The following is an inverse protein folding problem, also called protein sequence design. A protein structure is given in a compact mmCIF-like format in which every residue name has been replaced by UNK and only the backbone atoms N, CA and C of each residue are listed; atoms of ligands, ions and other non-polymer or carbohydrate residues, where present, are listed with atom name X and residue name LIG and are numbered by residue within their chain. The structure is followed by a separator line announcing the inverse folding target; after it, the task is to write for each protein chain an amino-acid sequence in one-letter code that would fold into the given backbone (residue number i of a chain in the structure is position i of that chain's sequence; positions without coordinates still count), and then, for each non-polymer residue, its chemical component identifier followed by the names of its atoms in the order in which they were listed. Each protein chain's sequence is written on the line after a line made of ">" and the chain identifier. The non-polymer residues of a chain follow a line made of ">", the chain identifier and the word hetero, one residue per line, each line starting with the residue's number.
data_IF_292713556758
#
_entry.id   IF_292713556758
#
_cell.length_a   1.000
_cell.length_b   1.000
_cell.length_c   1.000
_cell.angle_alpha   90.00
_cell.angle_beta   90.00
_cell.angle_gamma   90.00
#
_symmetry.space_group_name_H-M   'P 1'
#
loop_
_entity.id
_entity.type
_entity.pdbx_description
1 polymer ?
#
# COMPACT_ATOMS: atom_id res chain seq x y z
N UNK A 1 -23.15 -36.88 6.88
CA UNK A 1 -22.35 -36.38 5.97
C UNK A 1 -22.84 -35.02 5.27
N UNK A 2 -24.19 -34.70 5.78
CA UNK A 2 -24.20 -32.91 5.63
C UNK A 2 -23.72 -32.27 6.09
N UNK A 3 -23.04 -31.95 6.98
CA UNK A 3 -22.60 -31.26 7.82
C UNK A 3 -21.05 -31.07 7.08
N UNK A 4 -20.22 -31.99 6.87
CA UNK A 4 -18.98 -31.88 6.22
C UNK A 4 -18.97 -31.63 4.33
N UNK A 5 -20.12 -31.69 4.24
CA UNK A 5 -20.36 -31.12 2.69
C UNK A 5 -21.11 -29.23 3.02
N UNK A 6 -21.25 -29.02 3.97
CA UNK A 6 -21.77 -27.61 3.85
C UNK A 6 -19.83 -26.72 4.49
N UNK A 7 -19.18 -27.61 5.89
CA UNK A 7 -18.05 -26.60 5.84
C UNK A 7 -17.21 -26.63 4.77
N UNK A 8 -17.41 -27.94 4.17
CA UNK A 8 -16.56 -27.63 2.62
C UNK A 8 -16.92 -26.43 2.07
N UNK A 9 -18.28 -26.33 1.44
CA UNK A 9 -18.85 -25.29 0.48
C UNK A 9 -18.32 -23.58 1.11
N UNK A 10 -19.10 -23.48 2.23
CA UNK A 10 -18.35 -22.04 2.99
C UNK A 10 -16.84 -21.82 2.77
N UNK A 11 -16.06 -23.01 3.12
CA UNK A 11 -14.81 -22.37 2.78
C UNK A 11 -14.06 -22.49 1.12
N UNK A 12 -15.10 -22.49 0.29
CA UNK A 12 -14.03 -22.40 -0.61
C UNK A 12 -14.80 -21.64 -1.06
N UNK A 13 -16.42 -21.21 -1.05
CA UNK A 13 -16.56 -19.65 -1.23
C UNK A 13 -15.89 -18.48 -0.56
N UNK A 14 -15.41 -18.95 0.63
CA UNK A 14 -14.80 -17.41 1.24
C UNK A 14 -13.64 -17.46 0.26
N UNK A 15 -12.51 -18.31 0.07
CA UNK A 15 -11.34 -18.60 -0.72
C UNK A 15 -11.60 -17.38 -2.03
N UNK A 16 -12.57 -18.07 -2.75
CA UNK A 16 -13.18 -16.81 -4.40
C UNK A 16 -13.41 -15.18 -3.67
N UNK A 17 -14.27 -14.91 -2.86
CA UNK A 17 -14.41 -13.66 -2.52
C UNK A 17 -13.11 -12.96 -2.04
N UNK A 18 -12.20 -13.80 -1.04
CA UNK A 18 -10.97 -12.64 -1.24
C UNK A 18 -10.23 -12.69 -2.21
N UNK A 19 -10.15 -13.61 -2.93
CA UNK A 19 -9.44 -13.37 -4.41
C UNK A 19 -10.49 -12.70 -5.10
N UNK A 20 -11.21 -12.00 -5.17
CA UNK A 20 -12.41 -11.16 -5.89
C UNK A 20 -11.80 -9.80 -5.12
N UNK A 21 -12.20 -9.62 -4.31
CA UNK A 21 -11.69 -8.42 -3.24
C UNK A 21 -10.29 -7.95 -3.42
N UNK A 22 -9.42 -8.88 -3.77
CA UNK A 22 -8.26 -8.66 -4.05
C UNK A 22 -7.85 -8.32 -5.10
N UNK A 23 -8.48 -8.94 -6.06
CA UNK A 23 -8.58 -8.24 -7.59
C UNK A 23 -9.01 -6.91 -7.71
N UNK A 24 -10.61 -6.59 -6.78
CA UNK A 24 -11.03 -5.36 -7.07
C UNK A 24 -10.06 -4.05 -6.37
N UNK A 25 -9.32 -4.18 -5.37
CA UNK A 25 -8.43 -3.33 -4.41
C UNK A 25 -7.04 -3.34 -5.40
N UNK A 26 -6.35 -4.36 -6.22
CA UNK A 26 -5.18 -4.06 -6.94
C UNK A 26 -5.69 -3.00 -8.38
N UNK A 27 -7.32 -3.39 -8.98
CA UNK A 27 -7.65 -1.90 -9.79
C UNK A 27 -8.04 -0.80 -8.86
N UNK A 28 -8.50 -0.30 -7.70
CA UNK A 28 -8.40 0.27 -7.18
C UNK A 28 -7.06 1.17 -6.81
N UNK A 29 -6.35 0.28 -6.45
CA UNK A 29 -4.75 0.68 -6.21
C UNK A 29 -4.17 1.13 -7.71
N UNK A 30 -4.41 0.38 -8.81
CA UNK A 30 -3.84 1.12 -9.92
C UNK A 30 -4.73 2.46 -10.10
N UNK A 31 -5.87 2.82 -10.05
CA UNK A 31 -6.94 3.98 -10.39
C UNK A 31 -5.87 4.67 -9.62
N UNK A 32 -6.23 5.08 -8.53
CA UNK A 32 -5.82 5.71 -7.52
C UNK A 32 -4.07 6.39 -7.86
N UNK A 33 -2.71 5.39 -8.24
CA UNK A 33 -1.53 5.11 -8.36
C UNK A 33 -1.20 5.99 -9.77
N UNK A 34 -2.50 5.70 -10.80
CA UNK A 34 -1.63 5.95 -11.84
C UNK A 34 -2.87 6.66 -13.07
N UNK A 35 -3.90 6.65 -12.38
CA UNK A 35 -4.85 8.01 -12.95
C UNK A 35 -5.11 9.19 -12.44
N UNK A 36 -4.27 9.59 -11.62
CA UNK A 36 -3.86 10.87 -10.77
C UNK A 36 -3.56 11.77 -12.09
N UNK A 37 -3.67 13.16 -11.99
CA UNK A 37 -3.00 14.09 -12.73
C UNK A 37 -1.90 14.12 -13.14
N UNK A 38 -0.76 14.32 -14.22
CA UNK A 38 0.32 14.27 -14.55
C UNK A 38 0.77 15.37 -13.52
N UNK A 39 1.93 15.25 -12.99
CA UNK A 39 2.27 16.05 -11.91
C UNK A 39 3.68 16.95 -13.48
N UNK A 40 2.46 18.21 -13.58
CA UNK A 40 3.50 18.90 -14.44
C UNK A 40 4.74 20.16 -14.14
N UNK A 41 6.17 19.64 -14.80
CA UNK A 41 7.01 19.93 -13.89
C UNK A 41 7.53 21.63 -15.17
N UNK A 42 6.28 21.90 -15.59
CA UNK A 42 6.70 23.00 -16.95
C UNK A 42 7.04 22.54 -18.00
N UNK A 43 7.81 23.13 -19.18
CA UNK A 43 8.06 22.46 -20.54
C UNK A 43 9.68 22.34 -20.25
N UNK A 44 10.08 21.22 -19.24
CA UNK A 44 11.59 21.55 -19.05
C UNK A 44 11.54 19.98 -20.05
N UNK A 45 12.72 19.54 -20.68
CA UNK A 45 13.02 18.28 -20.98
C UNK A 45 12.77 17.07 -19.79
N UNK A 46 11.67 16.00 -20.69
CA UNK A 46 11.78 14.86 -19.76
C UNK A 46 12.47 14.25 -19.23
N UNK A 47 13.54 14.23 -19.34
CA UNK A 47 15.18 13.37 -18.46
C UNK A 47 15.01 14.71 -17.13
N UNK A 48 15.29 15.32 -17.33
CA UNK A 48 15.18 16.73 -16.02
C UNK A 48 13.47 17.03 -15.65
N UNK A 49 12.80 16.45 -16.17
CA UNK A 49 11.44 16.60 -15.22
C UNK A 49 11.51 15.48 -14.04
N UNK A 50 12.34 13.91 -15.21
CA UNK A 50 12.60 13.01 -14.09
C UNK A 50 13.22 13.15 -13.31
N UNK A 51 14.29 13.82 -13.47
CA UNK A 51 15.60 14.30 -12.25
C UNK A 51 15.15 14.83 -11.01
N UNK A 52 13.89 15.71 -11.53
CA UNK A 52 13.70 16.97 -10.39
C UNK A 52 12.67 15.88 -9.79
N UNK A 53 12.15 15.22 -10.35
CA UNK A 53 11.11 14.40 -9.70
C UNK A 53 11.34 12.81 -8.79
N UNK A 54 12.70 12.90 -8.24
CA UNK A 54 13.44 12.47 -7.37
C UNK A 54 13.43 12.97 -6.38
N UNK A 55 13.45 12.70 -4.45
CA UNK A 55 13.69 12.15 -3.73
C UNK A 55 14.67 11.30 -2.78
N UNK A 56 15.38 11.06 -2.72
CA UNK A 56 16.30 10.03 -2.32
C UNK A 56 15.92 10.38 -0.10
N UNK A 57 15.98 11.14 -0.22
CA UNK A 57 16.60 11.60 1.25
C UNK A 57 15.34 11.47 2.44
N UNK A 58 15.62 9.98 3.01
CA UNK A 58 14.99 9.73 4.06
C UNK A 58 14.16 10.98 4.95
N UNK A 59 13.03 10.51 5.26
CA UNK A 59 12.11 11.28 6.12
C UNK A 59 11.71 13.51 5.57
N UNK A 60 12.14 13.50 4.73
CA UNK A 60 12.28 14.67 4.33
C UNK A 60 11.10 15.03 3.93
N UNK A 61 9.93 14.39 3.18
CA UNK A 61 8.53 14.96 2.97
C UNK A 61 7.52 14.26 4.27
N UNK A 62 8.22 13.63 4.86
CA UNK A 62 7.53 13.53 6.41
C UNK A 62 7.52 14.91 6.77
N UNK A 63 9.03 15.22 7.26
CA UNK A 63 9.32 16.26 8.67
C UNK A 63 8.64 17.26 8.03
N UNK A 64 8.33 17.92 6.20
CA UNK A 64 7.92 18.88 5.60
C UNK A 64 6.51 18.79 5.93
N UNK A 65 5.92 18.13 6.30
CA UNK A 65 4.71 17.62 5.97
C UNK A 65 4.14 17.87 7.30
N UNK A 66 4.47 17.27 8.46
CA UNK A 66 4.69 17.66 9.94
C UNK A 66 4.69 18.94 10.46
N UNK A 67 5.72 19.49 9.72
CA UNK A 67 6.14 20.99 9.95
C UNK A 67 5.21 21.58 9.46
N UNK A 68 4.62 21.41 8.50
CA UNK A 68 3.20 22.58 8.03
C UNK A 68 2.27 22.28 8.94
N UNK A 69 2.00 21.06 9.11
CA UNK A 69 0.43 20.90 9.95
C UNK A 69 0.72 21.83 11.32
N UNK A 70 1.79 21.10 12.45
CA UNK A 70 1.99 21.65 13.77
C UNK A 70 2.32 22.94 13.51
N UNK A 71 2.97 23.85 12.86
CA UNK A 71 3.55 25.25 12.48
C UNK A 71 2.27 25.85 12.20
N UNK A 72 1.71 25.21 11.54
CA UNK A 72 0.25 26.21 10.18
C UNK A 72 0.94 26.99 9.76
N UNK A 73 2.27 26.59 9.45
CA UNK A 73 2.68 27.32 8.05
C UNK A 73 2.02 27.78 7.26
N UNK A 74 1.04 27.07 6.77
CA UNK A 74 -0.08 27.41 5.29
C UNK A 74 -1.48 26.27 6.24
N UNK A 75 -2.02 27.09 6.44
CA UNK A 75 -3.56 26.47 6.66
C UNK A 75 -4.13 25.75 5.75
N UNK A 76 -4.26 26.27 4.29
CA UNK A 76 -4.58 25.65 2.92
C UNK A 76 -4.08 24.53 2.63
N UNK A 77 -2.60 23.80 2.59
CA UNK A 77 -1.93 22.89 2.61
C UNK A 77 -2.05 21.88 3.49
N UNK A 78 -2.53 21.94 4.79
CA UNK A 78 -2.97 21.50 6.22
C UNK A 78 -3.78 19.75 5.82
N UNK A 79 -4.88 19.88 4.94
CA UNK A 79 -5.53 18.78 4.47
C UNK A 79 -5.15 18.35 3.56
N UNK A 80 -4.31 18.71 2.56
CA UNK A 80 -3.55 18.06 1.96
C UNK A 80 -2.39 17.15 2.44
N UNK A 81 -1.54 17.65 3.08
CA UNK A 81 -0.28 17.03 3.94
C UNK A 81 -1.05 15.90 4.62
N UNK A 82 -2.38 15.94 5.45
CA UNK A 82 -2.88 14.84 6.31
C UNK A 82 -3.28 13.76 5.32
N UNK A 83 -3.77 14.54 4.17
CA UNK A 83 -4.05 12.84 3.32
C UNK A 83 -2.72 12.68 2.85
N UNK A 84 -1.57 13.21 2.21
CA UNK A 84 -0.94 12.50 1.87
C UNK A 84 -0.20 11.49 2.39
N UNK A 85 0.09 11.93 3.92
CA UNK A 85 1.14 10.87 4.73
C UNK A 85 -0.22 9.77 5.17
N UNK A 86 -1.26 10.19 5.53
CA UNK A 86 -2.22 9.13 5.98
C UNK A 86 -2.87 8.37 4.84
N UNK A 87 -2.86 8.81 3.54
CA UNK A 87 -3.37 7.86 2.38
C UNK A 87 -2.15 7.30 1.80
N UNK A 88 -1.12 7.87 1.75
CA UNK A 88 0.09 6.57 1.73
C UNK A 88 0.44 5.26 2.79
N UNK A 89 0.22 5.67 4.04
CA UNK A 89 -0.06 4.75 4.68
C UNK A 89 -1.63 3.74 4.90
N UNK A 90 -2.07 4.42 4.79
CA UNK A 90 -3.55 3.37 4.29
C UNK A 90 -3.70 2.27 3.43
N UNK A 91 -2.88 3.39 2.55
CA UNK A 91 -3.09 2.45 0.79
C UNK A 91 -3.17 1.15 0.90
N UNK A 92 -1.78 1.24 1.33
CA UNK A 92 -0.78 -0.67 1.33
C UNK A 92 -1.34 -1.03 2.24
N UNK A 93 -2.32 -0.81 3.18
CA UNK A 93 -2.92 -1.26 4.61
C UNK A 93 -3.80 -3.34 4.25
N UNK A 94 -4.55 -2.52 3.03
CA UNK A 94 -4.90 -3.65 2.72
C UNK A 94 -3.99 -4.95 1.70
N UNK A 95 -2.78 -4.49 1.49
CA UNK A 95 -2.06 -5.24 0.25
C UNK A 95 -1.56 -6.16 1.45
N UNK A 96 -0.85 -5.51 2.96
CA UNK A 96 -0.53 -6.19 3.62
C UNK A 96 -1.94 -7.35 4.52
N UNK A 97 -3.04 -7.20 4.55
CA UNK A 97 -3.93 -7.67 4.96
C UNK A 97 -4.11 -9.36 3.63
N UNK A 98 -4.24 -9.00 2.68
CA UNK A 98 -4.39 -9.66 1.55
C UNK A 98 -2.75 -10.79 1.33
N UNK A 99 -2.12 -10.65 1.07
CA UNK A 99 -0.82 -11.01 0.55
C UNK A 99 -0.46 -12.16 1.46
N UNK A 100 -0.67 -12.09 2.83
CA UNK A 100 -0.27 -13.62 3.32
C UNK A 100 -1.29 -14.51 3.68
N UNK A 101 -2.75 -14.27 3.42
CA UNK A 101 -3.60 -15.26 3.77
C UNK A 101 -4.08 -15.62 2.12
N UNK A 102 -3.24 -14.88 0.92
CA UNK A 102 -3.60 -15.53 -0.29
C UNK A 102 -2.37 -16.32 -1.16
N UNK A 103 -1.30 -16.13 -0.59
CA UNK A 103 0.31 -16.33 -0.62
C UNK A 103 0.64 -17.16 0.60
N UNK A 104 0.96 -18.65 0.48
CA UNK A 104 1.50 -19.01 2.11
C UNK A 104 2.89 -18.44 2.28
N UNK A 105 3.39 -18.71 1.02
CA UNK A 105 5.05 -18.41 0.82
C UNK A 105 5.39 -17.01 1.94
N UNK A 106 4.24 -15.77 1.63
CA UNK A 106 4.49 -14.47 2.63
C UNK A 106 4.02 -14.46 3.76
N UNK A 107 3.44 -15.99 4.54
CA UNK A 107 3.46 -15.84 5.59
C UNK A 107 4.82 -15.13 6.76
N UNK A 108 5.65 -15.93 6.38
CA UNK A 108 7.07 -15.69 6.13
C UNK A 108 7.16 -13.96 6.94
N UNK A 109 7.36 -13.58 7.74
CA UNK A 109 7.53 -11.80 8.07
C UNK A 109 8.55 -11.52 6.89
N UNK A 110 9.75 -12.05 6.99
CA UNK A 110 11.02 -11.64 6.21
C UNK A 110 10.58 -11.54 4.41
N UNK A 111 10.21 -13.01 4.18
CA UNK A 111 9.64 -12.64 2.32
C UNK A 111 8.73 -11.74 2.33
N UNK A 112 7.79 -11.51 2.90
CA UNK A 112 6.57 -10.44 3.23
C UNK A 112 7.40 -9.03 3.00
N UNK A 113 8.17 -8.66 3.65
CA UNK A 113 8.91 -7.45 3.64
C UNK A 113 9.23 -6.97 2.38
N UNK A 114 10.64 -8.04 1.82
CA UNK A 114 11.02 -8.22 0.60
C UNK A 114 10.32 -8.18 -0.49
N UNK A 115 9.09 -8.62 -0.46
CA UNK A 115 8.47 -8.74 -1.53
C UNK A 115 7.85 -7.54 -1.78
N UNK A 116 6.94 -6.68 -0.29
CA UNK A 116 6.21 -5.50 -0.47
C UNK A 116 7.32 -4.50 -0.99
N UNK A 117 8.57 -4.42 -0.38
CA UNK A 117 9.51 -3.67 -0.86
C UNK A 117 9.97 -3.89 -1.80
N UNK A 118 10.04 -4.80 -3.09
CA UNK A 118 10.04 -4.89 -4.11
C UNK A 118 9.08 -4.21 -5.23
N UNK A 119 7.93 -4.43 -4.95
CA UNK A 119 6.71 -4.08 -5.40
C UNK A 119 6.58 -2.73 -4.98
N UNK A 120 6.78 -2.04 -3.76
CA UNK A 120 6.82 -0.45 -3.73
C UNK A 120 7.58 0.15 -4.67
N UNK A 121 8.84 -0.39 -4.28
CA UNK A 121 10.30 0.28 -5.81
C UNK A 121 9.58 0.40 -7.25
N UNK A 122 9.43 -0.73 -8.01
CA UNK A 122 8.94 -1.12 -8.70
C UNK A 122 7.39 0.06 -9.45
N UNK A 123 6.38 0.62 -8.10
CA UNK A 123 5.48 1.56 -8.41
C UNK A 123 6.17 2.90 -8.42
N UNK A 124 7.44 3.14 -7.83
CA UNK A 124 8.01 4.48 -7.62
C UNK A 124 8.91 4.40 -9.06
N UNK A 125 9.61 3.65 -9.29
CA UNK A 125 9.74 3.60 -10.50
C UNK A 125 9.33 4.12 -11.85
N UNK A 126 7.89 3.17 -11.86
CA UNK A 126 6.77 3.29 -12.85
C UNK A 126 6.38 4.91 -12.70
N UNK A 127 6.31 5.04 -11.24
CA UNK A 127 5.40 6.54 -11.41
C UNK A 127 6.23 7.86 -12.11
N UNK A 128 7.36 7.93 -11.63
CA UNK A 128 8.47 9.05 -11.90
C UNK A 128 9.02 8.86 -13.67
N UNK A 129 9.53 7.19 -13.99
CA UNK A 129 9.14 7.22 -15.54
C UNK A 129 7.94 7.53 -16.42
N UNK A 130 6.83 7.60 -15.63
CA UNK A 130 5.53 8.00 -16.76
C UNK A 130 5.18 9.25 -16.32
N UNK A 131 6.33 9.91 -15.57
CA UNK A 131 5.41 11.57 -14.48
C UNK A 131 4.21 11.44 -13.94
N UNK A 132 4.06 10.49 -13.99
CA UNK A 132 2.41 10.19 -12.96
C UNK A 132 2.93 10.75 -11.57
N UNK A 133 3.66 10.72 -10.80
CA UNK A 133 4.18 11.33 -9.64
C UNK A 133 5.50 11.38 -9.62
N UNK A 134 6.03 11.63 -7.82
CA UNK A 134 7.51 11.60 -7.94
C UNK A 134 7.93 10.04 -7.02
N UNK A 135 9.70 9.86 -7.62
CA UNK A 135 9.90 8.97 -6.75
C UNK A 135 10.66 9.01 -5.42
N UNK A 136 9.58 8.77 -4.26
CA UNK A 136 9.71 9.62 -2.89
C UNK A 136 10.04 8.40 -1.93
N UNK A 137 11.55 7.75 -1.48
CA UNK A 137 11.85 7.33 -0.26
C UNK A 137 10.47 7.28 1.13
N UNK A 138 10.40 8.36 1.35
CA UNK A 138 9.30 8.50 2.34
C UNK A 138 7.85 7.90 2.24
N UNK A 139 7.30 7.89 0.70
CA UNK A 139 6.15 7.28 0.22
C UNK A 139 6.60 5.84 0.65
N UNK A 140 7.95 4.87 0.33
CA UNK A 140 8.01 4.05 0.56
C UNK A 140 7.95 3.47 1.78
N UNK A 141 8.53 4.32 2.84
CA UNK A 141 8.46 4.30 4.52
C UNK A 141 6.97 4.19 4.65
N UNK A 142 6.58 4.85 4.23
CA UNK A 142 5.07 5.34 4.82
C UNK A 142 4.06 3.84 4.12
N UNK A 143 3.94 3.08 3.07
CA UNK A 143 3.25 2.49 2.50
C UNK A 143 3.88 1.04 3.17
N UNK A 144 5.20 0.74 3.18
CA UNK A 144 5.70 -0.23 3.85
C UNK A 144 5.14 -0.62 5.19
N UNK A 145 5.35 0.72 6.02
CA UNK A 145 4.65 0.61 7.75
C UNK A 145 3.15 0.56 7.43
N UNK A 146 2.34 0.57 6.49
CA UNK A 146 0.90 0.45 6.32
C UNK A 146 0.50 -0.74 6.24
N UNK A 147 1.79 -1.97 5.06
CA UNK A 147 1.56 -3.23 4.88
C UNK A 147 2.11 -3.56 5.89
N UNK A 148 2.88 -3.33 6.89
CA UNK A 148 3.12 -4.33 8.12
C UNK A 148 1.82 -4.60 8.85
N UNK A 149 1.39 -3.14 9.45
CA UNK A 149 0.05 -3.30 9.91
C UNK A 149 -0.93 -4.33 9.84
N UNK A 150 -1.15 -4.25 8.39
CA UNK A 150 -1.98 -5.02 7.60
C UNK A 150 -2.03 -6.77 7.61
N UNK A 151 -0.29 -7.22 7.62
CA UNK A 151 0.53 -8.18 7.23
C UNK A 151 -0.20 -8.65 9.45
N UNK A 152 -0.03 -7.89 10.25
CA UNK A 152 -0.01 -8.54 11.72
C UNK A 152 -1.68 -8.81 12.09
N UNK A 153 -2.21 -7.97 11.68
CA UNK A 153 -3.94 -8.14 11.23
C UNK A 153 -4.37 -9.45 10.21
N UNK A 154 -3.64 -9.24 9.56
CA UNK A 154 -3.84 -10.84 8.61
C UNK A 154 -3.70 -11.84 9.92
N UNK A 155 -2.61 -11.69 10.12
CA UNK A 155 -2.23 -12.46 11.15
C UNK A 155 -2.94 -13.44 12.42
N UNK A 156 -3.34 -11.93 13.28
CA UNK A 156 -4.05 -12.10 14.32
C UNK A 156 -6.03 -13.24 13.71
N UNK A 157 -6.15 -12.22 12.41
CA UNK A 157 -7.34 -13.08 11.96
C UNK A 157 -7.10 -14.50 11.67
N UNK A 158 -5.70 -15.02 11.09
CA UNK A 158 -5.56 -16.33 11.01
C UNK A 158 -5.71 -17.26 12.07
N UNK A 159 -4.95 -16.75 12.92
CA UNK A 159 -5.17 -17.32 14.17
C UNK A 159 -5.88 -17.74 14.70
N UNK A 160 -7.31 -16.81 14.78
CA UNK A 160 -8.61 -16.90 15.46
C UNK A 160 -9.15 -17.77 14.91
N UNK A 161 -9.46 -17.70 13.53
CA UNK A 161 -9.84 -19.13 12.61
C UNK A 161 -9.47 -20.14 12.81
N UNK A 162 -8.03 -20.47 13.46
CA UNK A 162 -7.57 -21.48 13.58
C UNK A 162 -7.84 -22.61 15.17
N UNK A 163 -8.55 -21.52 15.81
CA UNK A 163 -8.93 -21.58 17.43
C UNK A 163 -10.22 -22.19 17.48
N UNK A 164 -11.00 -21.46 16.30
CA UNK A 164 -12.58 -21.78 16.42
C UNK A 164 -13.01 -23.43 16.01
N UNK A 165 -11.63 -23.53 14.86
CA UNK A 165 -11.89 -24.75 14.29
C UNK A 165 -11.43 -26.28 15.57
N UNK A 166 -10.87 -25.75 16.22
CA UNK A 166 -10.40 -26.77 17.12
C UNK A 166 -11.19 -27.17 18.51
N UNK A 167 -12.11 -25.92 18.89
CA UNK A 167 -13.15 -26.32 19.56
C UNK A 167 -14.12 -26.85 19.08
#
# INVERSE_FOLDING_TARGET
>A
KDMCHNKKYKSINSGIILRLLFGAYCIALFLVLFVRKRFNIGDEPYWEQVKMSINLVPFRTIYGSVYIIVHRTNPYLIPHEIISLLGNFALFMPFGYFIPRLFEKYRVFIKFILFTFVVLLSIETIQVLTIRGCFDVDDIILNLAGAVIGFFIARIAMSWKRSDAAS
#
